data_IF_772239278363
#
_entry.id   IF_772239278363
#
_cell.length_a   1.000
_cell.length_b   1.000
_cell.length_c   1.000
_cell.angle_alpha   90.00
_cell.angle_beta   90.00
_cell.angle_gamma   90.00
#
_symmetry.space_group_name_H-M   'P 1'
#
loop_
_entity.id
_entity.type
_entity.pdbx_description
1 polymer ?
#
# COMPACT_ATOMS: atom_id res chain seq x y z
N UNK A 1 2.01 7.20 -11.10
CA UNK A 1 0.98 7.78 -9.52
C UNK A 1 1.51 8.26 -8.66
N UNK A 2 3.18 8.35 -8.37
CA UNK A 2 3.61 9.02 -7.57
C UNK A 2 2.69 11.03 -7.30
N UNK A 3 3.43 11.12 -8.68
CA UNK A 3 2.99 12.47 -8.86
C UNK A 3 1.33 13.11 -8.27
N UNK A 4 0.52 11.97 -8.90
CA UNK A 4 -0.77 12.01 -8.99
C UNK A 4 -1.25 12.79 -7.39
N UNK A 5 -0.33 11.10 -6.12
CA UNK A 5 -0.88 10.81 -4.92
C UNK A 5 -0.65 12.12 -4.01
N UNK A 6 0.73 12.76 -4.63
CA UNK A 6 1.05 13.63 -4.04
C UNK A 6 0.03 15.10 -3.68
N UNK A 7 -0.51 15.19 -5.36
CA UNK A 7 -1.56 16.16 -5.39
C UNK A 7 -3.00 15.98 -5.42
N UNK A 8 -3.28 15.07 -4.89
CA UNK A 8 -4.72 14.20 -4.46
C UNK A 8 -4.81 13.67 -2.91
N UNK A 9 -3.73 13.57 -2.10
CA UNK A 9 -3.69 12.71 -0.98
C UNK A 9 -4.55 13.70 -0.10
N UNK A 10 -5.79 13.15 0.72
CA UNK A 10 -6.49 13.74 1.88
C UNK A 10 -5.94 14.58 2.65
N UNK A 11 -4.74 14.00 2.80
CA UNK A 11 -3.93 15.60 3.93
C UNK A 11 -3.51 16.87 3.79
N UNK A 12 -2.75 16.55 2.15
CA UNK A 12 -2.58 17.94 1.26
C UNK A 12 -3.69 18.40 1.09
N UNK A 13 -4.90 17.91 0.42
CA UNK A 13 -6.26 18.06 0.68
C UNK A 13 -6.71 19.30 1.65
N UNK A 14 -6.71 18.65 2.88
CA UNK A 14 -7.53 19.23 4.10
C UNK A 14 -6.00 20.30 4.61
N UNK A 15 -4.82 20.58 4.27
CA UNK A 15 -4.36 21.59 4.46
C UNK A 15 -4.22 22.77 3.44
N UNK A 16 -4.89 22.71 2.45
CA UNK A 16 -5.08 23.62 1.52
C UNK A 16 -6.36 23.88 1.90
N UNK A 17 -7.28 23.57 2.27
CA UNK A 17 -8.29 24.48 2.82
C UNK A 17 -7.66 25.45 3.97
N UNK A 18 -6.91 25.38 4.94
CA UNK A 18 -6.23 25.94 6.07
C UNK A 18 -5.42 26.84 4.69
N UNK A 19 -4.11 26.43 4.15
CA UNK A 19 -3.65 27.53 3.40
C UNK A 19 -3.33 27.54 1.78
N UNK A 20 -4.02 27.99 0.72
CA UNK A 20 -4.13 28.31 0.13
C UNK A 20 -2.81 28.05 -0.89
N UNK A 21 -1.70 28.23 -0.63
CA UNK A 21 -0.81 28.11 -1.32
C UNK A 21 -0.18 26.77 -1.49
N UNK A 22 -0.85 25.78 -1.37
CA UNK A 22 -0.40 24.24 -1.58
C UNK A 22 -0.85 23.83 -2.88
N UNK A 23 -0.25 23.26 -3.59
CA UNK A 23 -0.62 22.59 -4.93
C UNK A 23 -1.17 21.68 -5.12
N UNK A 24 -2.11 21.31 -5.43
CA UNK A 24 -3.36 20.93 -6.23
C UNK A 24 -3.71 20.34 -6.90
N UNK A 25 -4.42 19.12 -7.64
CA UNK A 25 -4.93 18.71 -8.87
C UNK A 25 -5.82 19.67 -9.11
N UNK A 26 -6.13 20.72 -10.23
CA UNK A 26 -7.78 21.14 -10.50
C UNK A 26 -8.27 20.38 -11.46
N UNK A 27 -7.83 19.40 -11.70
CA UNK A 27 -9.20 18.41 -12.31
C UNK A 27 -9.26 16.92 -11.29
N UNK A 28 -8.92 16.86 -10.50
CA UNK A 28 -9.13 16.08 -9.48
C UNK A 28 -10.44 16.60 -8.97
N UNK A 29 -9.94 18.10 -8.11
CA UNK A 29 -11.17 18.68 -7.12
C UNK A 29 -12.51 19.08 -7.69
N UNK A 30 -12.45 19.41 -9.16
CA UNK A 30 -13.73 19.53 -10.03
C UNK A 30 -14.10 18.31 -10.37
N UNK A 31 -13.94 17.11 -10.53
CA UNK A 31 -14.37 15.98 -10.20
C UNK A 31 -15.18 15.72 -9.20
N UNK A 32 -14.37 15.60 -7.78
CA UNK A 32 -15.26 15.78 -6.58
C UNK A 32 -16.80 16.79 -6.37
N UNK A 33 -16.31 17.80 -6.57
CA UNK A 33 -17.39 18.71 -7.05
C UNK A 33 -18.72 18.89 -7.25
N UNK A 34 -18.09 17.60 -8.61
CA UNK A 34 -19.47 17.08 -9.72
C UNK A 34 -19.20 15.69 -9.48
N UNK A 35 -19.50 15.05 -8.46
CA UNK A 35 -19.79 13.58 -8.12
C UNK A 35 -21.25 12.88 -8.63
N UNK A 36 -22.08 13.84 -9.36
CA UNK A 36 -23.45 13.61 -9.79
C UNK A 36 -23.32 13.45 -11.55
N UNK A 37 -22.08 13.51 -12.43
CA UNK A 37 -22.05 13.17 -13.63
C UNK A 37 -22.12 12.43 -14.29
N UNK A 38 -23.59 12.95 -14.86
CA UNK A 38 -24.38 11.61 -16.16
C UNK A 38 -23.52 11.48 -17.19
N UNK A 39 -22.94 10.40 -17.41
CA UNK A 39 -22.17 10.10 -18.37
C UNK A 39 -23.10 10.12 -19.55
N UNK A 40 -22.33 10.26 -20.88
CA UNK A 40 -23.29 9.67 -21.74
C UNK A 40 -22.76 8.07 -22.10
N UNK A 41 -24.37 7.57 -22.84
CA UNK A 41 -24.44 6.35 -22.91
C UNK A 41 -23.21 5.70 -24.05
N UNK A 42 -21.99 5.29 -24.15
CA UNK A 42 -20.96 5.31 -25.17
C UNK A 42 -19.79 4.30 -24.98
N UNK A 43 -18.98 3.67 -26.05
CA UNK A 43 -17.91 3.20 -25.71
C UNK A 43 -16.91 4.08 -25.83
N UNK A 44 -16.10 3.85 -24.47
CA UNK A 44 -14.57 5.16 -24.54
C UNK A 44 -13.85 3.95 -24.49
N UNK A 45 -12.74 4.64 -25.60
CA UNK A 45 -11.68 4.17 -25.16
C UNK A 45 -10.67 5.21 -24.29
N UNK A 46 -9.34 4.67 -23.89
CA UNK A 46 -8.60 5.92 -23.61
C UNK A 46 -8.27 6.62 -23.87
N UNK A 47 -8.20 7.11 -25.37
CA UNK A 47 -8.18 8.08 -26.36
C UNK A 47 -9.38 9.29 -25.51
N UNK A 48 -10.44 8.65 -25.60
CA UNK A 48 -12.11 9.57 -25.55
C UNK A 48 -11.82 9.96 -24.14
N UNK A 49 -12.21 9.27 -23.31
CA UNK A 49 -11.85 9.42 -21.69
C UNK A 49 -10.95 10.89 -21.52
N UNK A 50 -9.79 10.54 -22.23
CA UNK A 50 -8.54 11.97 -21.94
C UNK A 50 -9.27 12.95 -23.07
N UNK A 51 -9.88 13.25 -23.47
CA UNK A 51 -11.32 13.77 -24.03
C UNK A 51 -11.81 14.16 -23.95
N UNK A 52 -12.62 14.04 -23.33
CA UNK A 52 -13.97 14.02 -22.36
C UNK A 52 -13.37 14.89 -21.23
N UNK A 53 -12.65 14.09 -20.30
CA UNK A 53 -11.24 14.93 -19.29
C UNK A 53 -10.94 16.37 -19.38
N UNK A 54 -10.44 16.63 -20.83
CA UNK A 54 -10.01 18.04 -21.13
C UNK A 54 -11.09 18.72 -21.24
N UNK A 55 -12.38 18.61 -21.95
CA UNK A 55 -13.29 19.28 -22.35
C UNK A 55 -14.13 19.72 -21.47
N UNK A 56 -14.25 18.70 -20.17
CA UNK A 56 -15.03 19.32 -19.21
C UNK A 56 -13.96 19.71 -17.55
N UNK A 57 -12.86 19.37 -17.64
CA UNK A 57 -12.02 19.87 -16.97
C UNK A 57 -11.75 18.89 -15.84
N UNK A 58 -12.07 17.14 -16.01
CA UNK A 58 -12.60 16.28 -14.95
C UNK A 58 -10.87 15.72 -15.12
N UNK A 59 -10.77 14.62 -14.12
CA UNK A 59 -9.52 13.65 -14.05
C UNK A 59 -9.85 12.79 -15.03
N UNK A 60 -9.12 12.19 -16.29
CA UNK A 60 -9.68 10.91 -16.54
C UNK A 60 -9.63 9.49 -15.68
N UNK A 61 -8.39 9.82 -15.16
CA UNK A 61 -8.22 8.38 -14.63
C UNK A 61 -9.13 8.03 -13.39
N UNK A 62 -9.56 9.01 -12.35
CA UNK A 62 -10.62 8.52 -11.58
C UNK A 62 -11.90 8.97 -11.68
N UNK A 63 -12.24 9.19 -13.21
CA UNK A 63 -13.28 8.97 -13.98
C UNK A 63 -13.82 7.83 -14.47
N UNK A 64 -12.54 7.23 -14.99
CA UNK A 64 -12.60 5.88 -15.43
C UNK A 64 -13.14 4.93 -14.20
N UNK A 65 -12.39 5.28 -13.28
CA UNK A 65 -12.33 4.21 -11.83
C UNK A 65 -13.68 4.83 -11.59
N UNK A 66 -14.62 5.40 -11.26
CA UNK A 66 -16.07 6.17 -11.09
C UNK A 66 -17.27 5.20 -11.73
N UNK A 67 -16.72 5.12 -13.23
CA UNK A 67 -17.49 4.74 -14.39
C UNK A 67 -17.28 2.77 -14.28
N UNK A 68 -16.38 2.67 -13.60
CA UNK A 68 -16.29 0.94 -13.80
C UNK A 68 -17.32 0.13 -12.89
N UNK A 69 -17.89 0.91 -12.07
CA UNK A 69 -18.47 0.59 -11.29
C UNK A 69 -20.50 0.37 -11.96
N UNK A 70 -20.50 1.40 -13.29
CA UNK A 70 -21.78 1.27 -13.67
C UNK A 70 -21.52 0.98 -15.31
N UNK A 71 -19.77 0.06 -15.60
CA UNK A 71 -20.09 -0.25 -16.99
C UNK A 71 -20.57 -1.80 -17.21
N UNK A 72 -21.24 -1.89 -17.99
CA UNK A 72 -21.53 -3.43 -18.72
C UNK A 72 -20.73 -4.24 -19.12
N UNK A 73 -19.29 -3.35 -19.89
CA UNK A 73 -18.50 -4.37 -20.25
C UNK A 73 -16.90 -3.57 -19.87
N UNK A 74 -15.74 -4.37 -19.43
CA UNK A 74 -14.79 -3.26 -18.96
C UNK A 74 -13.37 -4.09 -18.85
N UNK A 75 -12.62 -3.58 -19.98
CA UNK A 75 -11.54 -4.55 -20.99
C UNK A 75 -10.43 -3.46 -20.16
N UNK A 76 -9.84 -4.07 -19.44
CA UNK A 76 -8.00 -3.92 -18.63
C UNK A 76 -7.25 -5.38 -18.46
N UNK A 77 -6.37 -4.92 -17.99
CA UNK A 77 -4.99 -6.03 -18.39
C UNK A 77 -5.38 -6.66 -17.15
N UNK A 78 -4.73 -8.00 -17.24
CA UNK A 78 -4.66 -9.18 -15.76
C UNK A 78 -4.36 -8.44 -14.72
N UNK A 79 -3.10 -7.54 -14.84
CA UNK A 79 -2.45 -7.35 -13.26
C UNK A 79 -3.32 -6.38 -12.42
N UNK A 80 -4.86 -5.86 -13.37
CA UNK A 80 -6.19 -5.34 -12.27
C UNK A 80 -6.51 -6.48 -11.47
N UNK A 81 -6.66 -7.72 -11.97
CA UNK A 81 -7.69 -8.81 -11.08
C UNK A 81 -6.71 -9.82 -10.51
N UNK A 82 -5.16 -10.17 -11.41
CA UNK A 82 -4.26 -10.65 -10.51
C UNK A 82 -3.56 -9.99 -9.58
N UNK A 83 -3.17 -8.44 -9.99
CA UNK A 83 -2.25 -8.30 -8.46
C UNK A 83 -3.64 -8.23 -7.23
N UNK A 84 -3.34 -8.90 -6.57
CA UNK A 84 -4.29 -8.49 -5.27
C UNK A 84 -4.25 -7.18 -4.79
N UNK A 85 -3.17 -6.23 -4.77
CA UNK A 85 -3.04 -4.72 -4.27
C UNK A 85 -3.77 -3.86 -5.36
N UNK A 86 -4.32 -4.45 -6.17
CA UNK A 86 -5.13 -3.64 -7.44
C UNK A 86 -6.21 -4.25 -7.55
N UNK A 87 -6.67 -5.73 -7.34
CA UNK A 87 -7.58 -6.26 -7.51
C UNK A 87 -8.42 -5.84 -6.36
N UNK A 88 -8.16 -5.51 -4.90
CA UNK A 88 -8.99 -4.87 -4.28
C UNK A 88 -9.60 -3.88 -4.24
N UNK A 89 -9.08 -2.68 -4.80
CA UNK A 89 -9.58 -1.34 -5.46
C UNK A 89 -10.19 -1.31 -6.29
N UNK A 90 -10.56 -2.54 -7.76
CA UNK A 90 -10.84 -2.44 -8.95
C UNK A 90 -12.66 -3.68 -9.07
N UNK A 91 -11.97 -4.68 -8.42
CA UNK A 91 -12.85 -5.80 -8.41
C UNK A 91 -13.96 -6.09 -7.08
N UNK A 92 -13.38 -5.19 -6.34
CA UNK A 92 -14.40 -5.38 -4.58
C UNK A 92 -16.27 -4.97 -5.57
N UNK A 93 -15.90 -4.06 -6.30
CA UNK A 93 -17.18 -3.62 -6.24
C UNK A 93 -18.05 -4.40 -7.40
N UNK A 94 -17.27 -5.25 -7.90
CA UNK A 94 -18.00 -5.77 -9.25
C UNK A 94 -19.05 -7.17 -8.55
N UNK A 95 -20.06 -7.33 -9.74
CA UNK A 95 -21.46 -8.38 -9.27
C UNK A 95 -20.47 -9.61 -9.14
N UNK A 96 -20.66 -10.45 -8.12
CA UNK A 96 -20.50 -12.36 -7.92
C UNK A 96 -21.43 -12.60 -8.83
N UNK A 97 -22.25 -11.87 -9.92
CA UNK A 97 -22.46 -12.65 -11.44
C UNK A 97 -22.04 -11.94 -12.95
N UNK A 98 -20.88 -11.56 -12.42
CA UNK A 98 -19.69 -10.91 -13.56
C UNK A 98 -19.41 -12.14 -14.05
N UNK A 99 -19.13 -12.18 -15.54
CA UNK A 99 -18.47 -13.18 -16.34
C UNK A 99 -17.03 -12.43 -16.63
N UNK A 100 -16.00 -13.17 -16.47
CA UNK A 100 -14.58 -12.83 -16.79
C UNK A 100 -14.35 -13.49 -17.72
N UNK A 101 -13.74 -13.23 -18.93
CA UNK A 101 -13.08 -13.16 -20.08
C UNK A 101 -11.87 -13.60 -20.05
N UNK A 102 -11.01 -14.53 -19.93
CA UNK A 102 -9.38 -14.04 -20.33
C UNK A 102 -9.17 -14.29 -21.62
N UNK A 103 -8.86 -13.20 -22.33
CA UNK A 103 -8.17 -13.58 -23.55
C UNK A 103 -6.72 -13.86 -23.27
N UNK A 104 -5.85 -14.41 -24.48
CA UNK A 104 -4.74 -15.08 -24.52
C UNK A 104 -4.04 -15.73 -23.06
N UNK A 105 -4.55 -16.57 -22.65
CA UNK A 105 -4.73 -17.02 -21.08
C UNK A 105 -3.79 -18.08 -20.83
N UNK A 106 -2.44 -18.06 -21.83
CA UNK A 106 -1.46 -18.51 -21.58
C UNK A 106 -0.18 -18.17 -20.85
N UNK A 107 -0.44 -16.89 -20.54
CA UNK A 107 0.83 -15.91 -19.57
C UNK A 107 0.16 -16.12 -18.12
N UNK A 108 -0.71 -16.12 -17.83
CA UNK A 108 -2.00 -16.14 -16.69
C UNK A 108 -0.74 -16.52 -15.41
N UNK A 109 0.23 -17.86 -15.39
CA UNK A 109 0.91 -18.12 -14.14
C UNK A 109 2.57 -17.28 -14.59
N UNK A 110 2.86 -16.84 -15.59
CA UNK A 110 3.80 -15.62 -15.63
C UNK A 110 3.42 -14.77 -14.50
N UNK A 111 2.58 -14.00 -14.70
CA UNK A 111 1.65 -12.55 -14.18
C UNK A 111 1.39 -12.80 -12.64
N UNK A 112 0.81 -14.44 -12.24
CA UNK A 112 0.53 -14.30 -11.11
C UNK A 112 1.99 -14.87 -10.28
N UNK A 113 3.06 -15.13 -10.56
CA UNK A 113 4.41 -15.31 -10.44
C UNK A 113 4.98 -14.26 -9.88
N UNK A 114 4.88 -12.96 -11.22
CA UNK A 114 5.36 -11.72 -10.49
C UNK A 114 4.76 -10.56 -9.94
N UNK A 115 3.39 -11.04 -9.90
CA UNK A 115 2.75 -10.06 -9.17
C UNK A 115 2.69 -10.36 -7.65
N UNK A 116 3.42 -11.81 -6.93
CA UNK A 116 3.40 -12.58 -5.55
C UNK A 116 5.35 -12.65 -5.22
N UNK A 117 5.56 -12.44 -5.97
CA UNK A 117 7.64 -11.83 -6.08
C UNK A 117 7.92 -10.96 -5.77
N UNK A 118 8.76 -10.63 -4.70
CA UNK A 118 9.59 -9.94 -4.23
C UNK A 118 10.50 -9.95 -4.31
N UNK A 119 11.88 -9.16 -4.96
CA UNK A 119 13.02 -9.31 -5.10
C UNK A 119 13.77 -8.26 -4.39
N UNK A 120 14.76 -8.45 -3.18
CA UNK A 120 15.08 -7.71 -2.23
C UNK A 120 17.06 -7.51 -2.98
N UNK A 121 17.18 -6.55 -2.53
CA UNK A 121 18.67 -6.68 -3.67
C UNK A 121 19.51 -5.94 -2.11
N UNK A 122 20.91 -6.12 -2.05
CA UNK A 122 21.96 -5.41 -1.16
C UNK A 122 21.67 -3.94 -0.54
N UNK A 123 21.22 -3.59 -2.39
CA UNK A 123 21.29 -1.61 -2.26
C UNK A 123 19.74 -1.39 -1.44
N UNK A 124 19.28 -2.29 -1.91
CA UNK A 124 17.66 -1.98 -1.50
C UNK A 124 18.01 -1.83 0.04
N UNK A 125 18.35 -3.15 0.95
CA UNK A 125 18.64 -3.42 2.35
C UNK A 125 19.06 -1.96 3.01
N UNK A 126 21.07 -1.77 2.54
CA UNK A 126 21.44 -0.72 3.37
C UNK A 126 20.75 0.33 2.99
N UNK A 127 19.80 1.34 2.17
CA UNK A 127 19.29 2.34 1.96
C UNK A 127 18.35 2.13 2.53
N UNK A 128 17.66 1.22 3.35
CA UNK A 128 16.83 0.93 4.38
C UNK A 128 17.13 0.99 5.26
N UNK A 129 18.29 1.13 5.94
CA UNK A 129 19.00 1.63 6.59
C UNK A 129 19.07 3.29 7.31
N UNK A 130 19.29 3.69 6.04
CA UNK A 130 19.37 5.89 5.93
C UNK A 130 17.75 5.81 6.13
N UNK A 131 16.92 5.23 5.34
CA UNK A 131 15.67 5.57 5.68
C UNK A 131 14.69 5.60 6.38
N UNK A 132 15.41 4.49 7.37
CA UNK A 132 14.89 4.70 8.92
C UNK A 132 15.42 5.35 9.58
N UNK A 133 16.38 5.66 9.38
CA UNK A 133 17.33 7.01 10.68
C UNK A 133 16.92 8.15 9.88
N UNK A 134 16.26 8.35 8.69
CA UNK A 134 15.17 10.01 8.51
C UNK A 134 14.27 9.62 8.83
N UNK A 135 13.46 8.44 9.06
CA UNK A 135 11.85 8.23 10.07
C UNK A 135 12.16 8.42 11.39
N UNK A 136 13.54 8.09 12.21
CA UNK A 136 13.21 8.20 13.32
C UNK A 136 13.20 10.04 13.50
N UNK A 137 13.87 10.52 13.05
CA UNK A 137 13.99 11.93 13.03
C UNK A 137 13.04 12.91 12.62
N UNK A 138 11.73 12.06 11.55
CA UNK A 138 10.60 12.88 11.85
C UNK A 138 9.59 12.15 12.58
N UNK A 139 10.25 11.49 13.12
CA UNK A 139 8.66 10.87 14.38
C UNK A 139 9.23 11.72 16.03
N UNK A 140 10.50 11.70 15.79
CA UNK A 140 11.25 12.72 17.03
C UNK A 140 10.81 13.94 17.07
N UNK A 141 10.61 14.87 15.82
CA UNK A 141 10.17 15.73 15.35
C UNK A 141 8.66 16.45 15.52
N UNK A 142 7.73 14.85 15.23
CA UNK A 142 6.54 15.28 15.59
C UNK A 142 6.28 14.84 17.20
N UNK A 143 6.76 14.56 17.58
CA UNK A 143 6.78 14.20 18.95
C UNK A 143 6.80 15.35 19.70
N UNK A 144 7.62 16.52 19.36
CA UNK A 144 8.25 17.69 19.85
C UNK A 144 7.13 18.43 19.49
N UNK A 145 6.79 18.71 18.15
CA UNK A 145 5.52 19.52 17.39
C UNK A 145 4.35 19.15 18.02
N UNK A 146 3.85 17.91 17.93
CA UNK A 146 2.26 17.45 18.09
C UNK A 146 2.37 16.19 19.03
N UNK A 147 2.39 16.52 20.35
CA UNK A 147 2.31 14.77 21.07
C UNK A 147 0.83 14.26 21.10
N UNK A 148 0.01 15.36 20.58
CA UNK A 148 -1.36 15.02 20.57
C UNK A 148 -2.27 14.02 19.51
N UNK A 149 -1.20 14.29 18.20
CA UNK A 149 -1.30 14.06 17.04
C UNK A 149 -1.06 12.42 16.91
N UNK A 150 -0.03 11.54 18.03
CA UNK A 150 0.75 10.43 18.20
C UNK A 150 -0.07 10.04 19.40
N UNK A 151 -1.10 10.42 20.41
CA UNK A 151 -1.65 10.11 20.99
C UNK A 151 -3.51 9.70 19.98
N UNK A 152 -3.57 10.79 19.47
CA UNK A 152 -4.85 9.88 18.80
C UNK A 152 -4.90 9.10 17.57
N UNK A 153 -3.61 8.87 17.59
CA UNK A 153 -3.29 7.52 16.63
C UNK A 153 -2.97 6.71 17.15
N UNK A 154 -2.80 6.37 18.40
CA UNK A 154 -2.76 5.16 19.45
C UNK A 154 -4.53 4.95 19.46
N UNK A 155 -5.13 6.24 19.83
CA UNK A 155 -6.91 6.21 20.61
C UNK A 155 -7.51 5.50 19.11
N UNK A 156 -7.05 5.94 18.10
CA UNK A 156 -7.58 5.36 16.71
C UNK A 156 -6.87 4.09 16.58
N UNK A 157 -5.85 3.63 16.89
CA UNK A 157 -5.83 2.25 16.85
C UNK A 157 -6.14 1.49 17.65
N UNK A 158 -6.59 1.48 18.76
CA UNK A 158 -7.66 0.99 19.43
C UNK A 158 -8.81 0.29 19.50
N UNK A 159 -9.45 1.80 18.58
CA UNK A 159 -11.05 2.18 18.30
C UNK A 159 -11.42 1.15 16.94
N UNK A 160 -10.14 0.97 16.31
CA UNK A 160 -10.09 0.64 15.00
C UNK A 160 -10.32 -0.88 14.97
N UNK A 161 -11.47 -1.41 15.07
CA UNK A 161 -12.39 -3.19 15.17
C UNK A 161 -13.78 -3.02 14.04
N UNK A 162 -13.72 -1.26 13.63
CA UNK A 162 -14.75 -1.20 12.50
C UNK A 162 -15.30 0.10 11.50
N UNK A 163 -14.04 0.89 11.48
CA UNK A 163 -14.45 2.09 10.73
C UNK A 163 -13.29 2.25 9.66
N UNK A 164 -12.19 1.37 9.28
CA UNK A 164 -11.12 1.58 8.47
C UNK A 164 -11.82 1.71 6.84
N UNK A 165 -13.04 1.31 6.94
CA UNK A 165 -13.30 0.44 5.91
C UNK A 165 -14.30 1.39 4.92
N UNK A 166 -14.05 2.71 4.95
CA UNK A 166 -15.05 3.67 4.08
C UNK A 166 -14.06 5.07 3.61
N UNK A 167 -12.78 4.84 4.05
CA UNK A 167 -11.71 6.06 4.19
C UNK A 167 -10.56 5.36 3.05
N UNK A 168 -10.49 4.31 2.98
CA UNK A 168 -9.62 3.48 2.31
C UNK A 168 -9.64 3.39 0.29
N UNK A 169 -10.30 4.40 0.12
CA UNK A 169 -10.82 4.33 -1.44
C UNK A 169 -9.53 5.23 -2.33
N UNK A 170 -9.42 6.72 -1.31
CA UNK A 170 -8.33 7.97 -2.14
C UNK A 170 -6.56 7.60 -1.49
N UNK A 171 -6.78 6.66 -0.73
CA UNK A 171 -5.42 7.33 -0.30
C UNK A 171 -4.69 6.15 -0.03
N UNK A 172 -4.67 5.07 -0.83
CA UNK A 172 -4.18 3.84 -0.94
C UNK A 172 -3.26 3.72 -1.77
N UNK A 173 -2.20 4.55 -1.92
CA UNK A 173 -0.75 4.31 -2.45
C UNK A 173 -0.01 3.11 -1.77
N UNK A 174 0.15 2.97 -0.48
CA UNK A 174 0.65 1.91 0.17
C UNK A 174 -0.71 0.82 0.04
N UNK A 175 -0.44 0.20 -1.10
CA UNK A 175 -1.43 -1.18 -0.65
C UNK A 175 -0.44 -2.45 -0.12
N UNK A 176 -1.51 -3.37 0.59
CA UNK A 176 -0.47 -4.12 1.24
C UNK A 176 -0.51 -5.05 0.61
N UNK A 177 0.56 -5.97 0.05
CA UNK A 177 0.44 -7.83 0.02
C UNK A 177 -0.33 -8.39 0.51
N UNK A 178 -1.70 -8.57 -0.08
CA UNK A 178 -3.06 -9.46 0.40
C UNK A 178 -2.97 -10.13 1.51
N UNK A 179 -3.00 -9.60 2.54
CA UNK A 179 -3.78 -10.50 3.84
C UNK A 179 -5.16 -10.84 3.39
N UNK A 180 -5.31 -12.09 3.87
CA UNK A 180 -6.84 -12.72 3.85
C UNK A 180 -7.47 -11.86 4.79
N UNK A 181 -8.59 -11.34 4.20
CA UNK A 181 -9.95 -10.45 5.00
C UNK A 181 -9.82 -11.42 6.80
N UNK A 182 -9.55 -12.24 7.06
CA UNK A 182 -9.40 -12.60 8.23
C UNK A 182 -7.60 -12.44 8.85
N UNK A 183 -6.79 -11.71 8.63
CA UNK A 183 -5.94 -11.01 9.24
C UNK A 183 -6.42 -9.42 9.59
N UNK A 184 -7.22 -8.66 8.45
CA UNK A 184 -7.89 -7.00 8.80
C UNK A 184 -8.79 -7.01 10.19
N UNK A 185 -8.99 -8.26 10.78
CA UNK A 185 -10.12 -7.95 11.75
C UNK A 185 -9.21 -8.41 13.39
N UNK A 186 -7.90 -8.57 13.12
CA UNK A 186 -6.90 -8.92 14.27
C UNK A 186 -6.67 -6.98 14.72
N UNK A 187 -6.26 -7.38 16.22
CA UNK A 187 -5.66 -6.25 16.33
C UNK A 187 -4.30 -5.98 16.08
N UNK A 188 -3.63 -4.82 16.39
CA UNK A 188 -1.84 -4.40 15.78
C UNK A 188 -1.49 -5.29 16.94
N UNK A 189 -0.29 -5.78 16.89
CA UNK A 189 0.55 -6.33 18.11
C UNK A 189 0.76 -5.57 19.18
N UNK A 190 0.70 -5.05 19.97
CA UNK A 190 1.02 -4.43 20.97
C UNK A 190 2.82 -4.43 20.91
N UNK A 191 3.71 -5.14 20.43
CA UNK A 191 4.67 -4.88 20.17
C UNK A 191 5.46 -3.90 19.40
N UNK A 192 4.67 -3.64 18.39
CA UNK A 192 4.65 -2.88 17.24
C UNK A 192 3.73 -1.57 17.46
N UNK A 193 2.99 -1.16 18.46
CA UNK A 193 2.10 -0.57 18.46
C UNK A 193 2.59 1.31 18.88
N UNK A 194 4.14 1.30 19.66
CA UNK A 194 4.44 2.64 19.54
C UNK A 194 5.45 2.90 17.76
N UNK A 195 5.26 3.96 17.44
CA UNK A 195 6.49 4.40 16.54
C UNK A 195 7.72 4.03 16.26
N UNK A 196 8.20 4.48 18.00
CA UNK A 196 10.02 4.18 18.40
C UNK A 196 9.93 2.61 18.10
N UNK A 197 8.80 1.51 19.31
CA UNK A 197 9.06 0.00 18.57
C UNK A 197 8.92 -0.48 17.32
N UNK A 198 8.64 0.03 16.60
CA UNK A 198 8.25 -0.15 15.31
C UNK A 198 9.18 0.34 14.23
N UNK A 199 10.26 1.31 14.42
CA UNK A 199 11.24 1.56 14.08
C UNK A 199 12.48 0.34 14.77
N UNK A 200 12.24 0.75 15.65
CA UNK A 200 13.45 -0.65 16.43
C UNK A 200 13.16 -2.20 16.36
N UNK A 201 11.87 -2.11 15.52
CA UNK A 201 11.75 -3.80 15.41
C UNK A 201 12.29 -3.85 13.57
N UNK A 202 12.00 -3.09 13.26
CA UNK A 202 12.30 -2.58 11.67
C UNK A 202 13.83 -2.65 11.21
N UNK A 203 14.62 -1.69 12.36
CA UNK A 203 15.89 -1.85 12.84
C UNK A 203 16.56 -3.45 12.74
N UNK A 204 16.06 -4.33 13.40
CA UNK A 204 16.35 -5.80 13.76
C UNK A 204 16.14 -6.64 12.83
N UNK A 205 15.14 -6.34 11.95
CA UNK A 205 14.99 -7.67 10.93
C UNK A 205 15.51 -6.82 9.55
N UNK A 206 15.93 -5.44 9.55
CA UNK A 206 16.77 -5.13 8.27
C UNK A 206 18.15 -5.87 8.89
N UNK A 207 19.03 -6.01 10.23
CA UNK A 207 20.09 -6.21 10.34
C UNK A 207 20.09 -7.81 9.89
N UNK A 208 19.19 -9.03 10.31
CA UNK A 208 19.24 -10.18 9.90
C UNK A 208 19.30 -10.34 8.56
N UNK A 209 18.16 -9.49 7.92
CA UNK A 209 18.50 -9.47 6.11
C UNK A 209 20.33 -9.47 5.60
N UNK A 210 20.50 -8.06 6.24
CA UNK A 210 21.70 -7.78 6.13
C UNK A 210 22.92 -9.39 6.26
N UNK A 211 22.59 -9.79 7.67
CA UNK A 211 23.37 -11.03 7.48
C UNK A 211 23.13 -12.18 6.77
N UNK A 212 21.82 -12.47 6.26
CA UNK A 212 21.30 -13.81 5.55
C UNK A 212 22.36 -13.21 4.31
N UNK A 213 22.30 -12.28 3.46
CA UNK A 213 22.75 -11.45 2.60
C UNK A 213 24.39 -11.74 2.21
N UNK A 214 24.78 -11.77 3.58
CA UNK A 214 25.95 -11.96 3.47
C UNK A 214 26.82 -13.42 3.20
N UNK A 215 26.28 -14.33 3.42
CA UNK A 215 26.64 -15.81 2.50
C UNK A 215 26.50 -15.60 1.70
N UNK A 216 27.42 -16.32 0.67
CA UNK A 216 28.26 -16.60 -0.42
C UNK A 216 27.41 -17.53 -1.01
N UNK A 217 27.34 -18.71 -0.95
CA UNK A 217 26.27 -19.64 -1.08
C UNK A 217 24.83 -19.49 -1.41
N UNK A 218 24.57 -20.23 -2.74
CA UNK A 218 23.14 -19.98 -3.17
C UNK A 218 22.27 -20.52 -1.93
N UNK A 219 21.47 -20.07 -1.27
CA UNK A 219 20.43 -20.88 -0.09
C UNK A 219 19.33 -21.18 -0.58
N UNK A 220 18.44 -21.96 -0.49
CA UNK A 220 17.06 -22.46 -1.33
C UNK A 220 16.04 -22.48 0.52
N UNK A 221 15.32 -21.77 0.71
CA UNK A 221 14.96 -21.65 2.51
C UNK A 221 13.31 -21.73 1.83
N UNK A 222 12.47 -22.99 3.17
CA UNK A 222 11.19 -22.41 3.06
C UNK A 222 10.63 -21.38 4.28
N UNK A 223 9.55 -20.62 3.79
CA UNK A 223 8.96 -19.67 4.78
C UNK A 223 9.10 -20.01 6.13
N UNK A 224 8.78 -21.01 6.48
CA UNK A 224 8.75 -22.06 8.04
C UNK A 224 9.94 -21.83 8.81
N UNK A 225 10.99 -22.16 7.53
CA UNK A 225 12.90 -22.31 8.00
C UNK A 225 13.53 -21.10 8.39
N UNK A 226 13.01 -19.89 7.25
CA UNK A 226 13.34 -18.73 7.71
C UNK A 226 12.89 -17.93 8.81
N UNK A 227 11.26 -18.27 9.47
CA UNK A 227 10.40 -17.93 10.39
C UNK A 227 11.53 -18.30 11.76
N UNK A 228 11.59 -19.63 11.92
CA UNK A 228 12.31 -20.20 12.73
C UNK A 228 13.63 -20.07 12.96
N UNK A 229 14.47 -19.80 11.76
CA UNK A 229 15.49 -18.89 12.13
C UNK A 229 16.01 -17.36 12.85
N UNK A 230 14.75 -16.99 12.14
CA UNK A 230 14.71 -15.26 12.53
C UNK A 230 14.66 -15.27 13.82
N UNK A 231 13.75 -15.91 14.28
CA UNK A 231 12.77 -16.24 15.85
C UNK A 231 14.22 -16.33 17.07
N UNK A 232 14.93 -17.56 16.48
CA UNK A 232 15.98 -17.90 16.96
C UNK A 232 17.18 -16.99 17.21
N UNK A 233 17.62 -16.46 16.18
CA UNK A 233 18.82 -15.30 16.34
C UNK A 233 18.62 -14.00 16.78
N UNK A 234 17.12 -13.62 16.44
CA UNK A 234 17.20 -12.02 16.37
C UNK A 234 15.81 -11.85 17.24
N UNK A 235 15.29 -13.16 17.69
CA UNK A 235 13.63 -13.23 19.06
C UNK A 235 12.85 -12.41 18.10
N UNK A 236 12.55 -12.09 17.15
CA UNK A 236 11.43 -11.85 16.20
C UNK A 236 10.07 -12.71 15.71
N UNK A 237 9.19 -12.62 16.72
CA UNK A 237 7.80 -13.33 16.33
C UNK A 237 7.34 -13.41 15.19
N UNK A 238 6.36 -14.20 14.92
CA UNK A 238 5.77 -14.35 13.49
C UNK A 238 4.62 -13.28 13.50
N UNK A 239 4.18 -12.71 14.56
CA UNK A 239 2.87 -12.40 14.63
C UNK A 239 3.01 -10.64 14.27
N UNK A 240 4.06 -10.04 14.81
CA UNK A 240 4.12 -8.84 14.23
C UNK A 240 5.26 -8.76 13.45
N UNK A 241 5.43 -9.39 12.43
CA UNK A 241 6.08 -9.12 10.56
C UNK A 241 4.50 -9.19 9.58
N UNK A 242 3.42 -10.17 10.45
CA UNK A 242 2.24 -10.23 9.91
C UNK A 242 1.56 -8.58 9.45
N UNK A 243 1.77 -7.81 10.11
CA UNK A 243 1.07 -6.07 10.44
C UNK A 243 2.21 -5.08 10.07
N UNK A 244 3.48 -5.64 9.62
CA UNK A 244 4.38 -4.75 9.01
C UNK A 244 3.96 -3.90 8.04
N UNK A 245 3.78 -4.52 6.90
CA UNK A 245 2.81 -3.34 5.86
C UNK A 245 1.73 -2.42 6.10
N UNK A 246 0.66 -2.81 6.72
CA UNK A 246 -0.34 -1.95 7.69
C UNK A 246 0.17 -1.13 8.44
N UNK A 247 1.65 -1.58 9.31
CA UNK A 247 1.82 -0.43 10.57
C UNK A 247 2.32 0.39 9.79
N UNK A 248 3.11 0.03 8.85
CA UNK A 248 3.84 0.75 8.17
C UNK A 248 2.83 2.15 7.38
N UNK A 249 2.33 1.73 6.67
CA UNK A 249 1.38 2.23 6.15
C UNK A 249 0.07 3.47 6.88
N UNK A 250 -0.09 2.81 7.85
CA UNK A 250 -0.51 3.92 9.03
C UNK A 250 0.25 4.94 9.51
N UNK A 251 1.45 4.55 9.51
CA UNK A 251 2.83 5.43 10.36
C UNK A 251 3.02 6.70 9.31
N UNK A 252 3.21 5.90 8.11
CA UNK A 252 3.43 6.63 6.75
C UNK A 252 2.20 8.19 6.63
N UNK A 253 0.65 7.67 6.81
CA UNK A 253 0.12 8.75 6.87
C UNK A 253 -0.44 9.63 8.00
N UNK A 254 0.09 9.11 9.28
CA UNK A 254 0.48 10.29 10.29
C UNK A 254 1.74 10.83 10.28
N UNK A 255 2.51 10.64 9.53
CA UNK A 255 3.34 11.20 9.18
C UNK A 255 3.46 12.50 7.97
N UNK A 256 2.16 11.79 8.04
CA UNK A 256 1.54 12.84 6.32
C UNK A 256 3.47 13.26 5.23
N UNK A 257 3.97 11.82 5.09
CA UNK A 257 4.51 11.69 4.33
C UNK A 257 4.06 12.16 2.68
N UNK A 258 5.09 13.33 2.13
CA UNK A 258 4.28 13.73 0.96
C UNK A 258 4.92 13.14 -0.06
N UNK A 259 6.00 12.96 0.12
CA UNK A 259 7.08 11.93 -0.95
C UNK A 259 7.17 9.85 -0.46
N UNK A 260 6.28 9.30 -0.98
CA UNK A 260 6.19 8.05 -0.60
C UNK A 260 7.34 7.67 -1.67
N UNK A 261 7.98 8.19 -2.70
CA UNK A 261 9.31 7.28 -3.41
C UNK A 261 10.49 7.25 -2.66
N UNK A 262 10.42 8.32 -1.86
CA UNK A 262 11.47 7.79 -1.41
C UNK A 262 11.58 6.78 0.12
N UNK A 263 10.59 6.24 0.26
CA UNK A 263 10.53 5.22 1.34
C UNK A 263 10.10 3.75 0.51
N UNK A 264 10.19 3.97 -0.56
CA UNK A 264 10.05 2.72 -1.68
C UNK A 264 11.12 1.21 -1.16
N UNK A 265 12.06 1.40 -0.91
CA UNK A 265 13.04 0.27 -0.12
C UNK A 265 12.07 -0.27 1.20
N UNK A 266 11.60 0.69 2.05
CA UNK A 266 10.90 0.26 3.12
C UNK A 266 9.41 -0.70 2.82
N UNK A 267 8.76 0.55 1.94
CA UNK A 267 7.79 -0.72 1.26
C UNK A 267 8.21 -2.26 1.05
N UNK A 268 8.44 -2.08 0.09
CA UNK A 268 9.78 -3.63 -0.57
C UNK A 268 10.22 -4.45 0.67
N UNK A 269 10.58 -4.06 2.26
CA UNK A 269 10.99 -4.84 3.33
C UNK A 269 9.55 -4.99 3.97
N UNK A 270 8.76 -4.14 4.25
CA UNK A 270 8.02 -4.34 5.00
C UNK A 270 6.74 -5.41 4.15
N UNK A 271 6.38 -5.12 2.93
CA UNK A 271 5.95 -6.36 2.51
C UNK A 271 6.15 -7.83 2.41
N UNK A 272 7.76 -7.72 2.12
CA UNK A 272 8.61 -8.83 1.90
C UNK A 272 8.03 -9.64 3.57
N UNK A 273 8.28 -8.90 4.88
CA UNK A 273 7.95 -9.36 5.80
C UNK A 273 6.60 -10.24 5.91
N UNK A 274 5.28 -9.63 5.59
CA UNK A 274 4.06 -9.85 5.64
C UNK A 274 3.52 -10.84 4.66
N UNK A 275 4.67 -10.65 3.72
CA UNK A 275 4.77 -12.30 2.62
C UNK A 275 4.89 -13.55 3.03
N UNK A 276 5.89 -13.55 3.68
CA UNK A 276 7.20 -14.62 4.62
C UNK A 276 5.85 -14.97 5.57
N UNK A 277 5.27 -13.84 6.40
CA UNK A 277 5.31 -14.54 7.67
C UNK A 277 3.44 -14.64 7.11
N UNK A 278 3.10 -14.27 6.23
CA UNK A 278 1.36 -14.98 5.81
C UNK A 278 1.61 -16.08 5.27
N UNK A 279 2.58 -16.57 3.64
CA UNK A 279 2.28 -18.16 3.04
C UNK A 279 3.42 -18.44 3.39
N UNK A 280 2.80 -19.56 4.23
CA UNK A 280 3.84 -20.67 4.78
C UNK A 280 4.23 -22.03 3.57
N UNK A 281 3.13 -21.97 3.18
CA UNK A 281 2.88 -22.97 1.79
C UNK A 281 3.01 -22.60 0.34
N UNK A 282 3.31 -23.20 -0.34
CA UNK A 282 3.38 -23.01 -1.72
C UNK A 282 4.29 -21.58 -1.78
N UNK A 283 5.37 -21.11 -1.25
CA UNK A 283 6.59 -19.90 -1.57
C UNK A 283 8.08 -20.29 -1.26
N UNK A 284 8.99 -20.07 -2.11
CA UNK A 284 9.91 -20.60 -1.75
C UNK A 284 10.90 -19.68 -1.51
N UNK A 285 12.14 -19.02 -1.20
CA UNK A 285 12.84 -17.92 -0.66
C UNK A 285 14.55 -18.71 -1.65
#
# INVERSE_FOLDING_TARGET
MIFCFRLTASFVRAKRKVCSDIPCCPFFEKLEEQKDINYPDGVYNLQDLRKLGKQRGICPYFLSRNVVDRAQIVVYSYHYILDPKIAELVSKNFSRHACVVFDEAHNIDNVCIESMSVSLTKTTVEKVTQKLSVLEEYVQRLKNENSERLKTEYDRMIEDLKRVEEERITDRVLANPVLPDMILKEAVPGSIRTAQHFIAFLRRFNEYLKHRMRTKTVLFESPAAFLRDISDLMHIERRPLRFCAERFASLARTLELADISDFSSLVLITNFATLVSTYARGTAF
#
